data_IF_545125899651
#
_entry.id   IF_545125899651
#
_cell.length_a   1.000
_cell.length_b   1.000
_cell.length_c   1.000
_cell.angle_alpha   90.00
_cell.angle_beta   90.00
_cell.angle_gamma   90.00
#
_symmetry.space_group_name_H-M   'P 1'
#
loop_
_entity.id
_entity.type
_entity.pdbx_description
1 polymer ?
#
# COMPACT_ATOMS: atom_id res chain seq x y z
N UNK A 1 -10.58 -20.27 -11.26
CA UNK A 1 -11.04 -19.85 -9.87
C UNK A 1 -11.83 -20.52 -8.78
N UNK A 2 -12.69 -21.48 -9.56
CA UNK A 2 -13.82 -22.41 -8.63
C UNK A 2 -13.01 -23.03 -7.45
N UNK A 3 -12.19 -23.38 -7.24
CA UNK A 3 -11.58 -23.70 -5.88
C UNK A 3 -10.57 -22.43 -5.01
N UNK A 4 -11.06 -21.41 -5.20
CA UNK A 4 -10.45 -20.31 -4.26
C UNK A 4 -11.54 -19.87 -3.37
N UNK A 5 -11.16 -19.76 -2.39
CA UNK A 5 -11.99 -18.95 -1.40
C UNK A 5 -12.54 -17.60 -1.80
N UNK A 6 -13.61 -16.80 -1.27
CA UNK A 6 -13.76 -15.54 -1.84
C UNK A 6 -12.85 -14.29 -1.48
N UNK A 7 -12.25 -14.74 -0.58
CA UNK A 7 -11.45 -13.99 -0.24
C UNK A 7 -10.01 -13.81 -1.04
N UNK A 8 -10.14 -14.97 -1.45
CA UNK A 8 -8.59 -15.13 -2.39
C UNK A 8 -8.95 -14.75 -3.56
N UNK A 9 -10.20 -14.92 -4.04
CA UNK A 9 -10.96 -14.18 -5.47
C UNK A 9 -10.79 -12.86 -5.26
N UNK A 10 -11.24 -12.29 -4.47
CA UNK A 10 -11.12 -10.82 -4.42
C UNK A 10 -9.47 -10.20 -4.34
N UNK A 11 -8.85 -10.69 -3.59
CA UNK A 11 -7.31 -10.28 -3.51
C UNK A 11 -6.75 -10.46 -4.82
N UNK A 12 -7.01 -12.05 -5.57
CA UNK A 12 -6.16 -11.94 -6.98
C UNK A 12 -7.07 -11.04 -8.20
N UNK A 13 -8.43 -10.47 -8.15
CA UNK A 13 -8.82 -9.48 -8.55
C UNK A 13 -8.32 -8.47 -8.87
N UNK A 14 -8.08 -7.96 -7.65
CA UNK A 14 -7.68 -6.62 -7.49
C UNK A 14 -6.58 -6.41 -7.41
N UNK A 15 -5.88 -7.75 -7.47
CA UNK A 15 -3.72 -7.74 -7.93
C UNK A 15 -4.19 -7.71 -9.46
N UNK A 16 -4.60 -8.88 -10.39
CA UNK A 16 -4.65 -8.48 -11.57
C UNK A 16 -5.06 -7.00 -12.47
N UNK A 17 -5.86 -6.43 -11.61
CA UNK A 17 -6.52 -5.29 -12.00
C UNK A 17 -5.75 -4.26 -11.74
N UNK A 18 -4.47 -4.08 -11.04
CA UNK A 18 -3.34 -3.51 -10.44
C UNK A 18 -2.14 -3.72 -11.41
N UNK A 19 -2.11 -4.82 -11.76
CA UNK A 19 -1.22 -5.72 -12.16
C UNK A 19 -1.47 -4.55 -14.03
N UNK A 20 -2.83 -4.91 -14.25
CA UNK A 20 -3.39 -4.51 -15.86
C UNK A 20 -2.66 -3.43 -16.09
N UNK A 21 -2.82 -2.13 -15.00
CA UNK A 21 -2.89 -0.99 -14.63
C UNK A 21 -1.21 -0.17 -15.11
N UNK A 22 -0.40 -1.14 -14.67
CA UNK A 22 0.50 -1.15 -14.37
C UNK A 22 1.28 -1.48 -16.09
N UNK A 23 0.78 -2.12 -16.23
CA UNK A 23 1.22 -2.65 -17.97
C UNK A 23 0.48 -1.62 -18.84
N UNK A 24 -0.40 -1.24 -18.69
CA UNK A 24 -1.34 -0.07 -19.54
C UNK A 24 -0.35 1.56 -19.67
N UNK A 25 0.45 1.25 -17.99
CA UNK A 25 1.01 2.41 -17.99
C UNK A 25 -0.31 3.97 -17.25
N UNK A 26 -1.40 3.22 -17.14
CA UNK A 26 -2.23 3.71 -15.86
C UNK A 26 -2.16 4.56 -14.75
N UNK A 27 -2.22 5.42 -14.21
CA UNK A 27 -2.27 5.43 -13.06
C UNK A 27 -2.80 4.60 -12.31
N UNK A 28 -2.22 3.99 -11.07
CA UNK A 28 -2.77 2.68 -10.55
C UNK A 28 -3.28 3.66 -8.85
N UNK A 29 -4.97 3.71 -8.90
CA UNK A 29 -5.79 4.23 -8.00
C UNK A 29 -7.13 3.41 -7.75
N UNK A 30 -7.47 3.66 -6.97
CA UNK A 30 -8.51 2.95 -6.37
C UNK A 30 -10.08 2.78 -7.40
N UNK A 31 -9.81 4.54 -7.81
CA UNK A 31 -11.05 4.19 -8.77
C UNK A 31 -11.48 3.72 -10.15
N UNK A 32 -9.62 3.58 -10.54
CA UNK A 32 -9.25 2.79 -11.65
C UNK A 32 -9.61 1.18 -11.37
N UNK A 33 -9.00 0.89 -10.25
CA UNK A 33 -9.07 -0.32 -9.88
C UNK A 33 -10.47 -1.04 -9.92
N UNK A 34 -11.16 -0.16 -8.93
CA UNK A 34 -12.68 -0.43 -8.76
C UNK A 34 -13.60 -0.59 -10.89
N UNK A 35 -12.78 0.33 -11.56
CA UNK A 35 -13.58 0.66 -13.18
C UNK A 35 -13.33 -0.90 -13.77
N UNK A 36 -11.77 -1.18 -13.36
CA UNK A 36 -11.71 -2.23 -14.66
C UNK A 36 -12.20 -3.55 -13.58
N UNK A 37 -11.95 -3.95 -12.27
CA UNK A 37 -13.47 -5.04 -11.51
C UNK A 37 -14.54 -5.07 -12.22
N UNK A 38 -14.92 -3.41 -12.47
CA UNK A 38 -16.24 -3.77 -13.01
C UNK A 38 -16.57 -3.94 -13.79
N UNK A 39 -15.71 -3.24 -14.73
CA UNK A 39 -15.58 -4.01 -16.59
C UNK A 39 -15.38 -5.60 -16.82
N UNK A 40 -14.44 -6.49 -15.56
CA UNK A 40 -14.33 -7.73 -15.61
C UNK A 40 -15.33 -8.40 -15.24
N UNK A 41 -16.41 -7.89 -14.49
CA UNK A 41 -17.56 -8.44 -14.12
C UNK A 41 -17.09 -8.60 -12.52
N UNK A 42 -16.01 -8.25 -12.05
CA UNK A 42 -15.91 -8.80 -10.73
C UNK A 42 -16.38 -7.35 -9.50
N UNK A 43 -17.93 -7.03 -9.43
CA UNK A 43 -18.30 -6.50 -8.64
C UNK A 43 -19.07 -6.70 -7.09
N UNK A 44 -18.34 -8.27 -6.69
CA UNK A 44 -18.40 -8.56 -5.36
C UNK A 44 -17.42 -8.23 -4.16
N UNK A 45 -16.01 -7.91 -4.96
CA UNK A 45 -14.92 -7.41 -4.39
C UNK A 45 -15.15 -6.52 -3.15
N UNK A 46 -14.22 -6.66 -1.89
CA UNK A 46 -14.47 -5.95 -0.87
C UNK A 46 -13.77 -4.63 -1.20
N UNK A 47 -14.64 -3.81 -0.83
CA UNK A 47 -14.01 -2.13 -1.18
C UNK A 47 -12.72 -1.95 -0.32
N UNK A 48 -12.40 -2.78 0.72
CA UNK A 48 -11.22 -2.23 1.11
C UNK A 48 -9.42 -2.80 0.32
N UNK A 49 -9.95 -3.69 -0.40
CA UNK A 49 -8.88 -4.35 -1.40
C UNK A 49 -8.12 -3.18 -2.54
N UNK A 50 -9.29 -2.59 -3.34
CA UNK A 50 -8.64 -1.63 -4.12
C UNK A 50 -7.97 -0.08 -3.41
N UNK A 51 -8.36 0.13 -1.94
CA UNK A 51 -7.83 0.81 -1.57
C UNK A 51 -6.19 0.55 -0.99
N UNK A 52 -6.01 -0.54 0.01
CA UNK A 52 -4.93 -1.16 0.26
C UNK A 52 -3.79 -1.17 -1.02
N UNK A 53 -4.28 -1.38 -2.00
CA UNK A 53 -3.61 -1.85 -2.99
C UNK A 53 -2.96 -0.82 -4.05
N UNK A 54 -4.16 0.32 -4.45
CA UNK A 54 -3.98 1.66 -4.62
C UNK A 54 -2.17 2.33 -3.80
N UNK A 55 -2.75 2.05 -2.08
CA UNK A 55 -1.69 2.77 -1.61
C UNK A 55 -0.66 2.02 -1.38
N UNK A 56 -0.45 1.32 -1.45
CA UNK A 56 0.79 -0.05 -2.06
C UNK A 56 1.64 0.15 -3.21
N UNK A 57 0.61 0.19 -4.19
CA UNK A 57 1.08 0.66 -5.78
C UNK A 57 1.29 1.92 -6.47
N UNK A 58 0.55 2.61 -5.33
CA UNK A 58 0.98 3.90 -6.14
C UNK A 58 2.29 4.64 -6.63
N UNK A 59 3.63 4.18 -5.84
CA UNK A 59 4.62 4.21 -6.85
C UNK A 59 5.05 3.13 -7.46
N UNK A 60 5.32 2.97 -8.81
CA UNK A 60 5.65 2.06 -9.55
C UNK A 60 6.91 1.53 -9.64
N UNK A 61 7.92 2.23 -8.99
CA UNK A 61 9.25 1.55 -8.61
C UNK A 61 9.04 0.25 -8.06
N UNK A 62 7.67 1.07 -6.74
CA UNK A 62 7.99 -0.69 -5.94
C UNK A 62 7.55 -1.89 -6.85
N UNK A 63 6.48 -1.48 -7.47
CA UNK A 63 6.08 -2.64 -8.15
C UNK A 63 6.75 -3.23 -9.31
N UNK A 64 7.21 -2.65 -10.04
CA UNK A 64 8.46 -3.21 -10.77
C UNK A 64 9.51 -3.88 -10.03
N UNK A 65 10.05 -3.58 -8.65
CA UNK A 65 10.71 -4.36 -7.96
C UNK A 65 10.10 -5.49 -7.44
N UNK A 66 8.83 -5.50 -6.90
CA UNK A 66 7.93 -6.70 -6.58
C UNK A 66 7.61 -7.73 -7.82
N UNK A 67 7.63 -7.30 -8.98
CA UNK A 67 7.45 -8.25 -10.33
C UNK A 67 9.15 -8.91 -10.57
N UNK A 68 10.22 -7.76 -10.51
CA UNK A 68 11.52 -8.59 -10.33
C UNK A 68 11.71 -9.78 -9.40
N UNK A 69 11.45 -9.52 -8.57
CA UNK A 69 11.93 -10.18 -6.93
C UNK A 69 10.47 -11.08 -6.60
N UNK A 70 9.86 -12.08 -7.31
CA UNK A 70 8.40 -12.40 -6.62
C UNK A 70 8.99 -13.45 -5.13
N UNK A 71 9.63 -13.42 -4.55
CA UNK A 71 10.15 -13.59 -3.34
C UNK A 71 9.89 -12.68 -2.54
N UNK A 72 10.24 -11.67 -2.59
CA UNK A 72 10.28 -10.57 -1.24
C UNK A 72 8.69 -9.96 -0.97
N UNK A 73 7.02 -10.44 -1.37
CA UNK A 73 5.81 -10.24 -1.08
C UNK A 73 5.25 -11.59 -0.48
N UNK A 74 5.85 -11.38 1.07
CA UNK A 74 4.63 -12.52 1.98
C UNK A 74 3.35 -12.36 2.26
N UNK A 75 3.26 -13.07 0.51
CA UNK A 75 2.14 -13.32 0.19
C UNK A 75 1.12 -14.60 0.75
N UNK A 76 0.19 -14.98 1.69
CA UNK A 76 -0.06 -15.62 2.50
C UNK A 76 -1.20 -16.49 1.69
N UNK A 77 -0.54 -18.17 2.23
CA UNK A 77 -0.64 -19.30 1.45
C UNK A 77 -0.15 -20.36 2.12
N UNK A 78 -1.04 -20.93 2.70
CA UNK A 78 -0.56 -22.16 3.41
C UNK A 78 -0.78 -23.42 2.48
N UNK A 79 0.30 -24.36 1.99
CA UNK A 79 -0.05 -25.07 0.92
C UNK A 79 1.52 -25.69 0.83
N UNK A 80 1.86 -25.85 1.65
CA UNK A 80 3.29 -27.20 1.78
C UNK A 80 3.90 -27.23 0.27
N UNK A 81 5.90 -26.80 1.09
CA UNK A 81 6.83 -27.87 -0.25
C UNK A 81 7.40 -26.41 -0.41
N UNK A 82 9.11 -26.57 0.26
CA UNK A 82 9.58 -25.44 0.16
C UNK A 82 10.68 -25.73 -0.69
N UNK A 83 11.70 -24.29 -1.08
CA UNK A 83 12.93 -24.02 -1.47
C UNK A 83 13.49 -22.84 -1.10
N UNK A 84 14.15 -21.93 -0.03
CA UNK A 84 15.39 -22.61 -0.17
C UNK A 84 16.04 -21.26 -0.98
N UNK A 85 16.71 -20.16 -0.57
CA UNK A 85 17.04 -19.18 -1.27
C UNK A 85 17.19 -18.02 -0.51
N UNK A 86 18.58 -18.53 0.37
CA UNK A 86 19.39 -17.49 0.68
C UNK A 86 20.51 -16.61 -0.33
N UNK A 87 20.47 -15.08 -0.06
CA UNK A 87 20.50 -14.22 -0.59
C UNK A 87 21.05 -13.11 0.57
N UNK A 88 22.04 -13.21 1.32
CA UNK A 88 23.21 -12.58 1.75
C UNK A 88 23.77 -11.48 0.88
N UNK A 89 24.04 -10.38 0.98
CA UNK A 89 25.00 -9.58 1.29
C UNK A 89 24.69 -7.86 0.88
N UNK A 90 25.17 -7.52 1.90
CA UNK A 90 25.56 -5.91 2.15
C UNK A 90 25.94 -5.20 0.86
N UNK A 91 26.24 -4.37 0.05
CA UNK A 91 26.55 -3.13 -0.21
C UNK A 91 26.41 -1.86 0.27
N UNK A 92 27.13 -1.28 1.04
CA UNK A 92 26.94 0.10 1.36
C UNK A 92 27.49 0.94 0.02
N UNK A 93 26.57 1.50 0.30
CA UNK A 93 27.10 2.90 -0.95
C UNK A 93 26.62 4.39 0.10
N UNK A 94 27.36 4.57 1.15
CA UNK A 94 27.68 5.77 1.22
C UNK A 94 27.58 7.06 -0.14
N UNK A 95 26.56 7.83 -0.32
CA UNK A 95 27.20 9.15 -0.88
C UNK A 95 26.10 10.36 -0.59
N UNK A 96 27.12 11.11 0.55
CA UNK A 96 26.49 12.50 0.80
C UNK A 96 25.61 13.09 -0.06
N UNK A 97 24.72 14.02 0.03
CA UNK A 97 24.60 15.42 -0.35
C UNK A 97 23.63 16.20 0.55
N UNK A 98 24.70 16.97 1.05
CA UNK A 98 23.94 18.11 1.85
C UNK A 98 23.28 19.01 0.98
N UNK A 99 21.56 19.42 1.06
CA UNK A 99 21.62 21.14 0.20
C UNK A 99 20.51 21.42 1.41
N UNK A 100 20.89 22.08 2.20
CA UNK A 100 19.88 23.12 3.22
C UNK A 100 18.90 23.51 2.79
N UNK A 101 17.43 23.42 3.34
CA UNK A 101 16.41 24.46 3.07
C UNK A 101 16.03 24.46 4.57
N UNK A 102 16.75 25.46 5.02
CA UNK A 102 15.95 26.18 6.58
C UNK A 102 14.86 26.63 6.35
N UNK A 103 13.77 26.11 7.33
CA UNK A 103 12.94 27.06 7.91
C UNK A 103 12.04 26.56 8.95
N UNK A 104 12.07 26.73 9.98
CA UNK A 104 11.41 26.26 11.50
C UNK A 104 10.28 27.14 11.41
N UNK A 105 9.30 26.61 12.41
CA UNK A 105 9.08 24.88 12.95
C UNK A 105 7.57 24.59 13.21
N UNK A 106 7.23 23.59 12.82
CA UNK A 106 5.92 22.99 13.25
C UNK A 106 6.44 22.48 14.87
N UNK A 107 5.65 23.48 15.88
CA UNK A 107 5.62 23.20 17.13
C UNK A 107 4.37 23.76 17.89
N UNK A 108 3.26 22.69 18.10
CA UNK A 108 2.50 22.97 18.90
C UNK A 108 1.10 23.36 19.07
N UNK A 109 0.47 22.05 18.35
CA UNK A 109 -0.90 21.87 18.45
C UNK A 109 -1.69 20.59 17.99
N UNK A 110 -0.86 19.76 18.98
CA UNK A 110 -1.63 18.24 19.28
C UNK A 110 -2.84 18.71 20.88
N UNK A 111 -2.90 19.51 21.37
CA UNK A 111 -3.15 19.37 22.79
C UNK A 111 -5.05 19.46 22.93
N UNK A 112 -5.30 19.18 21.78
CA UNK A 112 -7.51 19.46 21.44
C UNK A 112 -8.00 18.13 21.51
N UNK A 113 -7.61 17.27 22.15
CA UNK A 113 -8.09 15.41 21.92
C UNK A 113 -8.23 15.03 23.01
N UNK A 114 -7.86 15.43 24.58
CA UNK A 114 -8.38 15.07 25.60
C UNK A 114 -8.81 15.80 26.34
N UNK A 115 -10.24 16.42 25.92
CA UNK A 115 -11.14 17.22 27.11
C UNK A 115 -11.09 17.41 28.49
N UNK A 116 -10.94 18.16 29.28
CA UNK A 116 -11.04 17.49 30.53
C UNK A 116 -10.03 19.19 31.47
N UNK A 117 -10.25 19.63 31.49
CA UNK A 117 -10.23 20.53 32.89
C UNK A 117 -10.93 22.13 32.93
N UNK A 118 -11.67 22.27 33.57
CA UNK A 118 -12.18 23.19 34.45
C UNK A 118 -12.47 25.09 33.62
N UNK A 119 -13.45 24.62 32.96
CA UNK A 119 -14.22 26.29 32.88
C UNK A 119 -14.90 26.52 33.98
N UNK A 120 -14.21 27.14 35.29
CA UNK A 120 -14.34 27.89 36.43
C UNK A 120 -14.54 29.56 35.43
N UNK A 121 -14.79 30.62 35.49
CA UNK A 121 -16.07 31.39 36.36
C UNK A 121 -15.66 32.38 36.83
N UNK A 122 -16.09 33.28 36.79
CA UNK A 122 -15.89 34.46 37.20
C UNK A 122 -15.47 35.68 36.25
N UNK A 123 -15.81 36.90 36.15
CA UNK A 123 -15.85 38.35 36.49
C UNK A 123 -14.85 38.91 35.16
N UNK A 124 -14.62 39.48 34.65
CA UNK A 124 -14.83 41.03 33.97
C UNK A 124 -14.82 41.72 33.17
#
# INVERSE_FOLDING_TARGET
>A
MDSLSKEQKDEFATVFAMLALYDGGAAITSDQINALLQATGNTEVEGFYPVIMANYAGDPDKLAELIALPGAGGGGGGGGGGAGGDASGEEEKEEEKEEEIEEEPVGGGMGDMFGGDDGGGGDY
#
